data_IF_025131199706
#
_entry.id   IF_025131199706
#
_cell.length_a   1.000
_cell.length_b   1.000
_cell.length_c   1.000
_cell.angle_alpha   90.00
_cell.angle_beta   90.00
_cell.angle_gamma   90.00
#
_symmetry.space_group_name_H-M   'P 1'
#
loop_
_entity.id
_entity.type
_entity.pdbx_description
1 polymer ?
2 non-polymer ?
3 non-polymer ?
4 water ?
#
# COMPACT_ATOMS: atom_id res chain seq x y z
N UNK A 4 15.51 11.84 12.53
CA UNK A 4 15.81 11.31 11.17
C UNK A 4 14.67 11.60 10.19
N UNK A 5 14.97 11.48 8.90
CA UNK A 5 13.98 11.73 7.84
C UNK A 5 14.07 10.56 6.87
N UNK A 6 13.17 9.59 7.05
CA UNK A 6 13.15 8.40 6.19
C UNK A 6 12.04 8.53 5.15
N UNK A 7 12.33 8.10 3.91
CA UNK A 7 11.34 8.18 2.83
C UNK A 7 10.21 7.16 3.07
N UNK A 8 10.52 6.07 3.77
CA UNK A 8 9.49 5.05 4.05
C UNK A 8 9.56 4.53 5.50
N UNK A 9 8.42 4.02 5.98
CA UNK A 9 8.35 3.45 7.32
C UNK A 9 9.06 2.10 7.33
N UNK A 10 8.98 1.40 8.47
CA UNK A 10 9.62 0.12 8.61
C UNK A 10 11.13 0.20 8.83
N UNK A 11 11.67 1.40 8.99
CA UNK A 11 13.12 1.59 9.16
C UNK A 11 13.61 1.30 10.58
N UNK A 12 13.41 0.07 11.04
CA UNK A 12 13.79 -0.26 12.42
C UNK A 12 15.27 -0.24 12.67
N UNK A 13 16.06 -0.64 11.69
CA UNK A 13 17.53 -0.64 11.87
C UNK A 13 17.96 0.82 12.04
N UNK A 14 17.42 1.72 11.21
CA UNK A 14 17.81 3.14 11.32
C UNK A 14 17.36 3.78 12.64
N UNK A 15 16.14 3.45 13.06
CA UNK A 15 15.59 3.98 14.30
C UNK A 15 16.37 3.47 15.52
N UNK A 16 16.65 2.18 15.54
CA UNK A 16 17.40 1.60 16.63
C UNK A 16 18.78 2.25 16.69
N UNK A 17 19.40 2.48 15.53
CA UNK A 17 20.72 3.12 15.51
C UNK A 17 20.68 4.54 16.08
N UNK A 18 19.58 5.24 15.88
CA UNK A 18 19.38 6.57 16.42
C UNK A 18 19.40 6.55 17.96
N UNK A 19 18.89 5.47 18.54
CA UNK A 19 18.82 5.33 20.00
C UNK A 19 20.02 4.62 20.58
N UNK A 20 20.80 3.96 19.72
CA UNK A 20 21.98 3.24 20.19
C UNK A 20 21.65 1.86 20.72
N UNK A 21 20.56 1.29 20.22
CA UNK A 21 20.11 -0.05 20.64
C UNK A 21 19.92 -1.03 19.44
N UNK A 22 19.61 -2.29 19.73
CA UNK A 22 19.37 -3.30 18.70
C UNK A 22 17.93 -3.16 18.18
N UNK A 23 17.72 -3.37 16.87
CA UNK A 23 16.41 -3.27 16.24
C UNK A 23 15.37 -4.18 16.88
N UNK A 24 15.80 -5.30 17.43
CA UNK A 24 14.81 -6.18 18.03
C UNK A 24 14.21 -5.66 19.32
N UNK A 25 14.72 -4.51 19.77
CA UNK A 25 14.20 -3.88 20.98
C UNK A 25 13.09 -2.88 20.66
N UNK A 26 12.80 -2.67 19.38
CA UNK A 26 11.71 -1.73 19.03
C UNK A 26 10.43 -2.45 18.63
N UNK A 27 9.29 -1.83 18.94
CA UNK A 27 7.98 -2.35 18.57
C UNK A 27 7.62 -1.41 17.40
N UNK A 28 7.51 -1.98 16.21
CA UNK A 28 7.28 -1.22 14.99
C UNK A 28 5.85 -1.09 14.53
N UNK A 29 5.37 0.16 14.55
CA UNK A 29 4.04 0.51 14.10
C UNK A 29 4.17 1.40 12.86
N UNK A 30 5.36 1.46 12.30
CA UNK A 30 5.57 2.33 11.12
C UNK A 30 5.41 1.68 9.75
N UNK A 31 5.28 0.36 9.71
CA UNK A 31 5.07 -0.39 8.47
C UNK A 31 3.78 -1.16 8.75
N UNK A 32 2.99 -1.41 7.72
CA UNK A 32 1.68 -2.05 7.92
C UNK A 32 1.58 -3.45 7.43
N UNK A 33 2.21 -4.34 8.19
CA UNK A 33 2.26 -5.75 7.83
C UNK A 33 1.25 -6.54 8.66
N UNK A 34 0.51 -7.45 8.03
CA UNK A 34 -0.49 -8.31 8.71
C UNK A 34 0.22 -8.89 9.92
N UNK A 35 -0.36 -8.71 11.12
CA UNK A 35 0.19 -9.19 12.40
C UNK A 35 0.10 -10.70 12.61
N UNK A 36 -0.80 -11.34 11.90
CA UNK A 36 -1.00 -12.78 12.01
C UNK A 36 0.29 -13.52 11.64
N UNK A 37 1.15 -12.83 10.91
CA UNK A 37 2.41 -13.43 10.49
C UNK A 37 2.32 -14.20 9.19
N UNK A 38 3.39 -14.92 8.89
CA UNK A 38 3.53 -15.73 7.68
C UNK A 38 2.60 -16.96 7.64
N UNK A 39 1.83 -17.15 6.54
CA UNK A 39 0.94 -18.32 6.48
C UNK A 39 1.74 -19.61 6.69
N UNK A 40 1.21 -20.52 7.52
CA UNK A 40 1.86 -21.81 7.83
C UNK A 40 2.39 -22.56 6.59
N UNK A 41 1.51 -22.76 5.62
CA UNK A 41 1.86 -23.46 4.38
C UNK A 41 3.06 -22.82 3.66
N UNK A 42 3.10 -21.49 3.68
CA UNK A 42 4.19 -20.76 3.03
C UNK A 42 5.53 -21.12 3.65
N UNK A 43 5.59 -21.10 4.98
CA UNK A 43 6.83 -21.43 5.68
C UNK A 43 7.29 -22.84 5.32
N UNK A 44 6.35 -23.76 5.27
CA UNK A 44 6.69 -25.15 4.94
C UNK A 44 7.23 -25.26 3.50
N UNK A 45 6.54 -24.60 2.59
CA UNK A 45 6.93 -24.63 1.18
C UNK A 45 8.34 -24.06 1.00
N UNK A 46 8.65 -22.97 1.69
CA UNK A 46 9.97 -22.36 1.58
C UNK A 46 11.05 -23.32 2.09
N UNK A 47 10.80 -23.91 3.25
CA UNK A 47 11.79 -24.83 3.83
C UNK A 47 11.98 -26.07 2.96
N UNK A 48 10.87 -26.61 2.47
CA UNK A 48 10.95 -27.81 1.63
C UNK A 48 11.57 -27.57 0.26
N UNK A 49 11.41 -26.38 -0.30
CA UNK A 49 11.92 -26.09 -1.65
C UNK A 49 13.06 -25.06 -1.68
N UNK A 50 13.82 -24.98 -0.59
CA UNK A 50 14.89 -24.01 -0.53
C UNK A 50 15.95 -24.19 -1.63
N UNK A 51 16.19 -25.43 -2.06
CA UNK A 51 17.18 -25.73 -3.08
C UNK A 51 16.84 -25.11 -4.43
N UNK A 52 15.61 -24.61 -4.60
CA UNK A 52 15.26 -24.00 -5.87
C UNK A 52 16.06 -22.73 -6.13
N UNK A 53 16.76 -22.21 -5.12
CA UNK A 53 17.54 -20.99 -5.34
C UNK A 53 18.86 -21.25 -6.10
N UNK A 54 19.16 -22.54 -6.29
CA UNK A 54 20.36 -22.96 -7.01
C UNK A 54 20.19 -22.78 -8.51
N UNK A 55 18.96 -22.48 -8.93
CA UNK A 55 18.72 -22.24 -10.34
C UNK A 55 18.08 -20.86 -10.44
N UNK A 56 18.15 -20.26 -11.63
CA UNK A 56 17.51 -18.97 -11.89
C UNK A 56 16.00 -19.20 -11.83
N UNK A 57 15.22 -18.14 -11.55
CA UNK A 57 13.76 -18.30 -11.50
C UNK A 57 13.38 -18.46 -12.98
N UNK A 58 12.13 -18.85 -13.26
CA UNK A 58 11.61 -18.94 -14.64
C UNK A 58 11.46 -17.49 -15.11
N UNK A 59 12.18 -17.05 -16.16
CA UNK A 59 12.07 -15.67 -16.61
C UNK A 59 10.62 -15.24 -16.94
N UNK A 60 9.80 -16.21 -17.30
CA UNK A 60 8.40 -15.94 -17.64
C UNK A 60 7.44 -16.18 -16.49
N UNK A 61 7.95 -16.69 -15.36
CA UNK A 61 7.13 -17.00 -14.18
C UNK A 61 5.81 -17.66 -14.53
N UNK A 62 5.89 -18.73 -15.31
CA UNK A 62 4.68 -19.46 -15.71
C UNK A 62 3.79 -19.88 -14.53
N UNK A 63 4.34 -20.67 -13.60
CA UNK A 63 3.57 -21.12 -12.43
C UNK A 63 2.96 -19.96 -11.62
N UNK A 64 3.76 -18.95 -11.29
CA UNK A 64 3.25 -17.79 -10.53
C UNK A 64 2.15 -17.05 -11.29
N UNK A 65 2.38 -16.76 -12.58
CA UNK A 65 1.38 -16.04 -13.34
C UNK A 65 0.11 -16.87 -13.44
N UNK A 66 0.22 -18.18 -13.65
CA UNK A 66 -0.99 -19.02 -13.72
C UNK A 66 -1.76 -18.95 -12.40
N UNK A 67 -1.04 -18.99 -11.28
CA UNK A 67 -1.68 -18.94 -9.95
C UNK A 67 -2.41 -17.62 -9.74
N UNK A 68 -1.77 -16.53 -10.11
CA UNK A 68 -2.40 -15.21 -9.99
C UNK A 68 -3.63 -15.11 -10.90
N UNK A 69 -3.53 -15.67 -12.10
CA UNK A 69 -4.65 -15.63 -13.05
C UNK A 69 -5.82 -16.50 -12.57
N UNK A 70 -5.51 -17.62 -11.95
CA UNK A 70 -6.54 -18.50 -11.43
C UNK A 70 -7.26 -17.80 -10.30
N UNK A 71 -6.48 -17.14 -9.46
CA UNK A 71 -7.02 -16.42 -8.32
C UNK A 71 -7.99 -15.32 -8.75
N UNK A 72 -7.66 -14.58 -9.81
CA UNK A 72 -8.54 -13.50 -10.21
C UNK A 72 -9.49 -13.88 -11.35
N UNK A 73 -9.35 -15.10 -11.85
CA UNK A 73 -10.16 -15.58 -12.96
C UNK A 73 -10.05 -14.64 -14.15
N UNK A 74 -8.81 -14.33 -14.52
CA UNK A 74 -8.54 -13.49 -15.67
C UNK A 74 -7.47 -14.17 -16.51
N UNK A 75 -7.33 -13.78 -17.77
CA UNK A 75 -6.32 -14.40 -18.63
C UNK A 75 -4.94 -14.13 -18.02
N UNK A 76 -4.05 -15.11 -18.07
CA UNK A 76 -2.70 -14.96 -17.52
C UNK A 76 -1.95 -13.84 -18.25
N UNK A 77 -2.31 -13.60 -19.52
CA UNK A 77 -1.68 -12.54 -20.29
C UNK A 77 -1.92 -11.14 -19.75
N UNK A 78 -2.91 -10.99 -18.89
CA UNK A 78 -3.21 -9.70 -18.29
C UNK A 78 -2.32 -9.40 -17.07
N UNK A 79 -1.47 -10.34 -16.66
CA UNK A 79 -0.71 -10.14 -15.43
C UNK A 79 0.82 -10.11 -15.54
N UNK A 80 1.46 -9.23 -14.79
CA UNK A 80 2.92 -9.14 -14.77
C UNK A 80 3.39 -8.97 -13.33
N UNK A 81 4.06 -10.00 -12.82
CA UNK A 81 4.58 -9.98 -11.46
C UNK A 81 5.86 -9.12 -11.37
N UNK A 82 6.06 -8.50 -10.22
CA UNK A 82 7.19 -7.61 -9.98
C UNK A 82 7.80 -7.83 -8.62
N UNK A 83 9.00 -7.30 -8.44
CA UNK A 83 9.80 -7.38 -7.21
C UNK A 83 9.25 -6.38 -6.21
N UNK A 84 8.03 -6.67 -5.77
CA UNK A 84 7.30 -5.82 -4.87
C UNK A 84 6.46 -4.96 -5.76
N UNK A 85 5.37 -4.43 -5.23
CA UNK A 85 4.50 -3.56 -6.00
C UNK A 85 5.24 -2.25 -6.33
N UNK A 86 6.30 -1.96 -5.59
CA UNK A 86 7.07 -0.75 -5.88
C UNK A 86 7.64 -0.91 -7.31
N UNK A 87 8.11 -2.11 -7.63
CA UNK A 87 8.63 -2.31 -9.01
C UNK A 87 7.48 -2.16 -10.03
N UNK A 88 6.28 -2.63 -9.69
CA UNK A 88 5.15 -2.50 -10.60
C UNK A 88 4.84 -1.02 -10.90
N UNK A 89 5.03 -0.16 -9.89
CA UNK A 89 4.79 1.29 -10.08
C UNK A 89 5.81 1.83 -11.10
N UNK A 90 7.08 1.48 -10.92
CA UNK A 90 8.09 1.94 -11.87
C UNK A 90 7.84 1.34 -13.25
N UNK A 91 7.38 0.08 -13.30
CA UNK A 91 7.10 -0.59 -14.59
C UNK A 91 6.00 0.12 -15.37
N UNK A 92 4.91 0.46 -14.66
CA UNK A 92 3.80 1.13 -15.32
C UNK A 92 4.24 2.55 -15.74
N UNK A 93 4.95 3.27 -14.88
CA UNK A 93 5.40 4.61 -15.22
C UNK A 93 6.33 4.58 -16.42
N UNK A 94 7.29 3.66 -16.44
CA UNK A 94 8.22 3.61 -17.57
C UNK A 94 7.56 3.04 -18.83
N UNK A 95 6.64 2.10 -18.65
CA UNK A 95 5.98 1.51 -19.79
C UNK A 95 4.94 2.43 -20.44
N UNK A 96 4.31 3.29 -19.66
CA UNK A 96 3.32 4.20 -20.23
C UNK A 96 3.95 5.52 -20.65
N UNK A 97 5.10 5.84 -20.07
CA UNK A 97 5.82 7.09 -20.36
C UNK A 97 4.89 8.28 -20.60
N UNK A 98 4.08 8.63 -19.58
CA UNK A 98 3.17 9.77 -19.76
C UNK A 98 3.93 11.06 -19.96
N UNK A 99 3.38 11.97 -20.75
CA UNK A 99 3.99 13.29 -20.95
C UNK A 99 3.50 14.18 -19.80
N UNK A 100 2.21 13.99 -19.44
CA UNK A 100 1.57 14.72 -18.36
C UNK A 100 0.79 13.71 -17.51
N UNK A 101 0.97 13.75 -16.20
CA UNK A 101 0.25 12.83 -15.32
C UNK A 101 -0.18 13.52 -14.04
N UNK A 102 -1.27 13.02 -13.47
CA UNK A 102 -1.78 13.56 -12.24
C UNK A 102 -1.71 12.50 -11.14
N UNK A 103 -1.30 12.96 -9.98
CA UNK A 103 -1.23 12.15 -8.78
C UNK A 103 -2.06 12.92 -7.76
N UNK A 104 -2.42 12.24 -6.67
CA UNK A 104 -3.25 12.85 -5.62
C UNK A 104 -2.38 12.89 -4.37
N UNK A 105 -2.28 14.06 -3.74
CA UNK A 105 -1.47 14.19 -2.53
C UNK A 105 -2.37 14.49 -1.36
N UNK A 106 -2.03 13.97 -0.16
CA UNK A 106 -0.88 13.11 0.11
C UNK A 106 -1.08 11.70 -0.44
N UNK A 107 0.02 11.03 -0.79
CA UNK A 107 -0.02 9.68 -1.32
C UNK A 107 1.36 9.04 -1.24
N UNK A 108 1.43 7.75 -1.55
CA UNK A 108 2.70 6.97 -1.53
C UNK A 108 3.73 7.76 -2.34
N UNK A 109 4.95 7.97 -1.80
CA UNK A 109 5.96 8.77 -2.50
C UNK A 109 6.51 8.23 -3.82
N UNK A 110 6.46 6.92 -4.00
CA UNK A 110 7.05 6.37 -5.20
C UNK A 110 6.40 6.75 -6.52
N UNK A 111 5.12 7.16 -6.54
CA UNK A 111 4.51 7.53 -7.82
C UNK A 111 5.28 8.72 -8.39
N UNK A 112 5.50 9.73 -7.55
CA UNK A 112 6.23 10.91 -7.97
C UNK A 112 7.66 10.60 -8.34
N UNK A 113 8.28 9.67 -7.61
CA UNK A 113 9.66 9.31 -7.94
C UNK A 113 9.73 8.66 -9.30
N UNK A 114 8.86 7.69 -9.54
CA UNK A 114 8.84 6.98 -10.82
C UNK A 114 8.55 7.92 -11.98
N UNK A 115 7.60 8.85 -11.78
CA UNK A 115 7.23 9.78 -12.86
C UNK A 115 8.31 10.81 -13.16
N UNK A 116 8.98 11.29 -12.11
CA UNK A 116 10.05 12.26 -12.30
C UNK A 116 11.16 11.63 -13.13
N UNK A 117 11.54 10.42 -12.77
CA UNK A 117 12.60 9.75 -13.51
C UNK A 117 12.20 9.43 -14.95
N UNK A 118 10.90 9.30 -15.20
CA UNK A 118 10.48 9.02 -16.57
C UNK A 118 10.31 10.31 -17.39
N UNK A 119 10.61 11.46 -16.80
CA UNK A 119 10.51 12.73 -17.53
C UNK A 119 9.11 13.31 -17.79
N UNK A 120 8.15 12.99 -16.92
CA UNK A 120 6.77 13.44 -17.07
C UNK A 120 6.48 14.76 -16.38
N UNK A 121 5.54 15.55 -16.91
CA UNK A 121 5.13 16.80 -16.24
C UNK A 121 4.09 16.32 -15.22
N UNK A 122 4.38 16.53 -13.93
CA UNK A 122 3.50 16.08 -12.84
C UNK A 122 2.55 17.14 -12.32
N UNK A 123 1.26 16.81 -12.28
CA UNK A 123 0.26 17.72 -11.77
C UNK A 123 -0.24 17.09 -10.49
N UNK A 124 -0.43 17.87 -9.44
CA UNK A 124 -0.88 17.27 -8.21
C UNK A 124 -2.28 17.70 -7.85
N UNK A 125 -3.16 16.72 -7.60
CA UNK A 125 -4.51 17.07 -7.19
C UNK A 125 -4.41 16.99 -5.67
N UNK A 126 -4.59 18.13 -5.00
CA UNK A 126 -4.50 18.19 -3.53
C UNK A 126 -5.73 17.84 -2.73
N UNK A 127 -5.64 16.83 -1.88
CA UNK A 127 -6.76 16.50 -0.99
C UNK A 127 -6.76 17.63 0.05
N UNK A 128 -7.93 17.91 0.63
CA UNK A 128 -8.01 19.00 1.61
C UNK A 128 -8.29 18.60 3.04
N UNK A 129 -7.60 19.24 3.99
CA UNK A 129 -7.81 18.96 5.42
C UNK A 129 -9.29 19.22 5.76
N UNK A 130 -9.87 20.27 5.16
CA UNK A 130 -11.27 20.64 5.40
C UNK A 130 -12.26 19.56 4.96
N UNK A 131 -11.81 18.69 4.04
CA UNK A 131 -12.64 17.60 3.54
C UNK A 131 -12.36 16.33 4.30
N UNK A 132 -11.52 16.43 5.32
CA UNK A 132 -11.13 15.26 6.09
C UNK A 132 -10.24 14.35 5.23
N UNK A 133 -9.59 14.95 4.24
CA UNK A 133 -8.68 14.26 3.32
C UNK A 133 -9.35 13.26 2.38
N UNK A 134 -10.67 13.36 2.23
CA UNK A 134 -11.38 12.46 1.35
C UNK A 134 -11.30 12.90 -0.11
N UNK A 135 -11.22 11.95 -1.04
CA UNK A 135 -11.20 12.27 -2.47
C UNK A 135 -12.63 12.64 -2.81
N UNK A 136 -12.82 13.78 -3.47
CA UNK A 136 -14.18 14.24 -3.82
C UNK A 136 -14.40 14.36 -5.32
N UNK A 137 -15.64 14.55 -5.75
CA UNK A 137 -15.86 14.66 -7.18
C UNK A 137 -15.29 15.92 -7.79
N UNK A 138 -14.73 16.82 -6.98
CA UNK A 138 -14.12 18.04 -7.53
C UNK A 138 -12.96 17.69 -8.47
N UNK A 139 -12.39 16.50 -8.32
CA UNK A 139 -11.27 16.11 -9.19
C UNK A 139 -11.69 15.90 -10.65
N UNK A 140 -12.95 15.55 -10.87
CA UNK A 140 -13.43 15.32 -12.21
C UNK A 140 -13.18 16.52 -13.13
N UNK A 141 -13.47 17.74 -12.67
CA UNK A 141 -13.26 18.93 -13.51
C UNK A 141 -11.78 19.20 -13.74
N UNK A 142 -10.95 18.67 -12.85
CA UNK A 142 -9.52 18.81 -12.94
C UNK A 142 -8.95 17.89 -14.03
N UNK A 143 -9.71 16.89 -14.46
CA UNK A 143 -9.22 15.99 -15.51
C UNK A 143 -9.42 16.66 -16.85
N UNK A 144 -8.37 16.67 -17.65
CA UNK A 144 -8.44 17.31 -18.96
C UNK A 144 -7.84 16.41 -20.03
N UNK A 145 -8.28 16.59 -21.29
CA UNK A 145 -7.79 15.79 -22.41
C UNK A 145 -6.29 15.66 -22.51
N UNK A 146 -5.56 16.72 -22.17
CA UNK A 146 -4.11 16.61 -22.28
C UNK A 146 -3.46 15.69 -21.26
N UNK A 147 -4.22 15.16 -20.31
CA UNK A 147 -3.62 14.26 -19.32
C UNK A 147 -3.42 12.88 -19.90
N UNK A 148 -2.25 12.27 -19.63
CA UNK A 148 -2.02 10.91 -20.12
C UNK A 148 -2.35 9.86 -19.05
N UNK A 149 -2.02 10.17 -17.80
CA UNK A 149 -2.27 9.22 -16.70
C UNK A 149 -2.80 9.91 -15.45
N UNK A 150 -3.52 9.13 -14.63
CA UNK A 150 -4.05 9.61 -13.34
C UNK A 150 -3.78 8.43 -12.42
N UNK A 151 -3.07 8.68 -11.32
CA UNK A 151 -2.74 7.60 -10.36
C UNK A 151 -3.55 7.84 -9.08
N UNK A 152 -4.32 6.83 -8.66
CA UNK A 152 -5.10 6.92 -7.42
C UNK A 152 -4.69 5.73 -6.54
N UNK A 153 -4.81 5.92 -5.24
CA UNK A 153 -4.47 4.86 -4.29
C UNK A 153 -5.81 4.50 -3.63
N UNK A 154 -6.19 3.23 -3.69
CA UNK A 154 -7.48 2.79 -3.16
C UNK A 154 -7.33 1.55 -2.28
N UNK A 155 -7.32 1.70 -0.94
CA UNK A 155 -7.40 2.94 -0.15
C UNK A 155 -6.12 3.75 -0.21
N UNK A 156 -6.23 5.00 0.21
CA UNK A 156 -5.10 5.92 0.15
C UNK A 156 -4.15 5.71 1.29
N UNK A 157 -2.88 5.92 0.99
CA UNK A 157 -1.87 5.85 2.00
C UNK A 157 -1.34 7.29 2.07
N UNK A 158 -1.24 7.87 3.27
CA UNK A 158 -1.52 7.37 4.61
C UNK A 158 -2.91 7.51 5.25
N UNK A 159 -3.89 8.09 4.55
CA UNK A 159 -5.17 8.35 5.17
C UNK A 159 -6.04 7.15 5.45
N UNK A 160 -5.82 6.07 4.69
CA UNK A 160 -6.62 4.87 4.84
C UNK A 160 -8.02 4.98 4.28
N UNK A 161 -8.35 6.12 3.68
CA UNK A 161 -9.71 6.31 3.14
C UNK A 161 -9.89 5.66 1.77
N UNK A 162 -11.06 5.06 1.53
CA UNK A 162 -11.39 4.41 0.26
C UNK A 162 -12.44 5.18 -0.53
N UNK A 163 -12.09 5.69 -1.73
CA UNK A 163 -13.10 6.43 -2.49
C UNK A 163 -14.22 5.48 -2.82
N UNK A 164 -15.43 6.03 -2.76
CA UNK A 164 -16.68 5.33 -3.04
C UNK A 164 -16.66 4.76 -4.46
N UNK A 165 -17.31 3.61 -4.66
CA UNK A 165 -17.34 2.99 -5.98
C UNK A 165 -17.89 3.94 -7.04
N UNK A 166 -19.00 4.63 -6.75
CA UNK A 166 -19.60 5.55 -7.73
C UNK A 166 -18.61 6.62 -8.19
N UNK A 167 -17.87 7.20 -7.25
CA UNK A 167 -16.88 8.20 -7.63
C UNK A 167 -15.80 7.54 -8.48
N UNK A 168 -15.35 6.34 -8.09
CA UNK A 168 -14.29 5.73 -8.91
C UNK A 168 -14.80 5.38 -10.29
N UNK A 169 -16.07 5.00 -10.40
CA UNK A 169 -16.61 4.68 -11.72
C UNK A 169 -16.69 5.95 -12.55
N UNK A 170 -17.09 7.04 -11.92
CA UNK A 170 -17.23 8.32 -12.62
C UNK A 170 -15.85 8.79 -13.10
N UNK A 171 -14.84 8.55 -12.29
CA UNK A 171 -13.48 8.93 -12.67
C UNK A 171 -13.00 8.06 -13.83
N UNK A 172 -13.30 6.77 -13.73
CA UNK A 172 -12.90 5.78 -14.73
C UNK A 172 -13.56 6.14 -16.05
N UNK A 173 -14.85 6.47 -15.99
CA UNK A 173 -15.57 6.81 -17.21
C UNK A 173 -15.03 8.09 -17.86
N UNK A 174 -14.74 9.09 -17.05
CA UNK A 174 -14.22 10.33 -17.62
C UNK A 174 -12.83 10.08 -18.19
N UNK A 175 -12.04 9.23 -17.55
CA UNK A 175 -10.71 8.91 -18.08
C UNK A 175 -10.84 8.20 -19.43
N UNK A 176 -11.79 7.28 -19.54
CA UNK A 176 -11.97 6.55 -20.80
C UNK A 176 -12.29 7.56 -21.89
N UNK A 177 -13.17 8.50 -21.55
CA UNK A 177 -13.58 9.52 -22.50
C UNK A 177 -12.51 10.55 -22.87
N UNK A 178 -11.59 10.86 -21.97
CA UNK A 178 -10.54 11.84 -22.23
C UNK A 178 -9.20 11.19 -22.60
N UNK A 179 -9.22 9.89 -22.85
CA UNK A 179 -8.02 9.11 -23.19
C UNK A 179 -6.95 9.23 -22.12
N UNK A 180 -7.35 9.00 -20.88
CA UNK A 180 -6.42 9.05 -19.74
C UNK A 180 -6.33 7.62 -19.20
N UNK A 181 -5.12 7.16 -18.91
CA UNK A 181 -4.97 5.84 -18.33
C UNK A 181 -5.24 6.02 -16.83
N UNK A 182 -5.94 5.07 -16.22
CA UNK A 182 -6.24 5.19 -14.78
C UNK A 182 -5.52 4.06 -14.05
N UNK A 183 -4.59 4.43 -13.18
CA UNK A 183 -3.82 3.43 -12.44
C UNK A 183 -4.34 3.43 -11.02
N UNK A 184 -4.83 2.27 -10.57
CA UNK A 184 -5.39 2.13 -9.23
C UNK A 184 -4.45 1.28 -8.38
N UNK A 185 -3.94 1.87 -7.30
CA UNK A 185 -3.03 1.12 -6.43
C UNK A 185 -3.89 0.49 -5.35
N UNK A 186 -4.10 -0.82 -5.50
CA UNK A 186 -4.91 -1.61 -4.57
C UNK A 186 -4.05 -2.40 -3.58
N UNK A 187 -2.90 -1.86 -3.21
CA UNK A 187 -2.02 -2.56 -2.29
C UNK A 187 -2.71 -3.03 -1.02
N UNK A 188 -3.63 -2.23 -0.48
CA UNK A 188 -4.32 -2.64 0.76
C UNK A 188 -5.77 -3.08 0.61
N UNK A 189 -6.25 -3.23 -0.62
CA UNK A 189 -7.65 -3.59 -0.86
C UNK A 189 -8.09 -4.93 -0.26
N UNK A 190 -7.13 -5.84 -0.10
CA UNK A 190 -7.41 -7.18 0.43
C UNK A 190 -7.89 -7.13 1.89
N UNK A 191 -7.45 -6.12 2.63
CA UNK A 191 -7.81 -5.97 4.05
C UNK A 191 -9.23 -5.50 4.30
N UNK A 192 -9.79 -4.83 3.31
CA UNK A 192 -11.13 -4.29 3.43
C UNK A 192 -12.15 -5.37 3.12
N UNK A 193 -12.83 -5.84 4.17
CA UNK A 193 -13.84 -6.89 4.06
C UNK A 193 -14.59 -7.04 2.74
N UNK A 194 -15.49 -6.10 2.43
CA UNK A 194 -16.25 -6.26 1.20
C UNK A 194 -15.76 -5.37 0.08
N UNK A 195 -14.57 -5.67 -0.45
CA UNK A 195 -14.04 -4.84 -1.51
C UNK A 195 -13.36 -5.65 -2.60
N UNK A 196 -13.98 -5.69 -3.78
CA UNK A 196 -13.45 -6.46 -4.91
C UNK A 196 -12.39 -5.73 -5.73
N UNK A 197 -12.40 -4.41 -5.70
CA UNK A 197 -11.41 -3.67 -6.49
C UNK A 197 -11.89 -3.60 -7.93
N UNK A 198 -11.03 -3.22 -8.86
CA UNK A 198 -11.43 -3.11 -10.26
C UNK A 198 -11.00 -4.26 -11.16
N UNK A 199 -10.27 -5.25 -10.66
CA UNK A 199 -9.86 -6.31 -11.56
C UNK A 199 -11.05 -6.97 -12.28
N UNK A 200 -12.17 -7.18 -11.57
CA UNK A 200 -13.32 -7.81 -12.22
C UNK A 200 -13.94 -6.93 -13.33
N UNK A 201 -13.49 -5.67 -13.46
CA UNK A 201 -14.05 -4.81 -14.51
C UNK A 201 -13.07 -4.43 -15.60
N UNK A 202 -11.90 -5.07 -15.66
CA UNK A 202 -10.93 -4.71 -16.69
C UNK A 202 -11.19 -5.17 -18.12
N UNK A 203 -11.88 -6.30 -18.25
CA UNK A 203 -12.22 -6.87 -19.54
C UNK A 203 -12.71 -5.78 -20.48
N UNK A 204 -13.60 -4.93 -20.02
CA UNK A 204 -14.12 -3.88 -20.89
C UNK A 204 -13.48 -2.52 -20.67
N UNK A 205 -12.33 -2.48 -19.99
CA UNK A 205 -11.65 -1.23 -19.70
C UNK A 205 -10.14 -1.32 -19.82
N UNK A 206 -9.61 -1.38 -21.05
CA UNK A 206 -8.16 -1.48 -21.25
C UNK A 206 -7.33 -0.29 -20.83
N UNK A 207 -7.97 0.77 -20.36
CA UNK A 207 -7.26 1.97 -19.93
C UNK A 207 -7.04 1.98 -18.41
N UNK A 208 -7.50 0.92 -17.73
CA UNK A 208 -7.36 0.82 -16.28
C UNK A 208 -6.27 -0.18 -15.94
N UNK A 209 -5.37 0.22 -15.02
CA UNK A 209 -4.28 -0.66 -14.63
C UNK A 209 -4.42 -0.84 -13.13
N UNK A 210 -4.39 -2.07 -12.64
CA UNK A 210 -4.49 -2.31 -11.19
C UNK A 210 -3.14 -2.83 -10.65
N UNK A 211 -2.68 -2.21 -9.56
CA UNK A 211 -1.45 -2.59 -8.89
C UNK A 211 -1.84 -3.37 -7.65
N UNK A 212 -1.18 -4.49 -7.44
CA UNK A 212 -1.48 -5.33 -6.27
C UNK A 212 -0.21 -5.73 -5.55
N UNK A 213 -0.33 -6.02 -4.26
CA UNK A 213 0.85 -6.42 -3.51
C UNK A 213 0.48 -7.62 -2.67
N UNK A 214 1.42 -8.53 -2.47
CA UNK A 214 1.11 -9.65 -1.58
C UNK A 214 1.86 -9.50 -0.26
N UNK A 215 2.81 -8.59 -0.22
CA UNK A 215 3.62 -8.43 0.99
C UNK A 215 2.92 -8.03 2.30
N UNK A 216 2.02 -7.07 2.27
CA UNK A 216 1.35 -6.63 3.49
C UNK A 216 0.32 -7.66 3.97
N UNK A 217 -0.57 -8.07 3.08
CA UNK A 217 -1.64 -9.04 3.42
C UNK A 217 -1.17 -10.40 3.87
N UNK A 218 -0.12 -10.93 3.24
CA UNK A 218 0.39 -12.24 3.59
C UNK A 218 1.66 -12.15 4.42
N UNK A 219 1.99 -10.95 4.88
CA UNK A 219 3.17 -10.78 5.73
C UNK A 219 4.49 -11.31 5.18
N UNK A 220 4.81 -10.99 3.94
CA UNK A 220 6.07 -11.41 3.33
C UNK A 220 6.78 -10.22 2.69
N UNK A 221 6.79 -9.07 3.39
CA UNK A 221 7.46 -7.92 2.79
C UNK A 221 8.92 -8.14 2.48
N UNK A 222 9.55 -9.07 3.22
CA UNK A 222 10.97 -9.33 2.99
C UNK A 222 11.25 -10.13 1.73
N UNK A 223 10.23 -10.79 1.20
CA UNK A 223 10.37 -11.58 -0.04
C UNK A 223 10.23 -10.72 -1.30
N UNK A 224 9.46 -9.65 -1.19
CA UNK A 224 9.22 -8.70 -2.29
C UNK A 224 8.34 -9.29 -3.40
N UNK A 225 7.04 -9.01 -3.39
CA UNK A 225 6.19 -9.54 -4.44
C UNK A 225 4.94 -8.74 -4.66
N UNK A 226 4.74 -8.31 -5.90
CA UNK A 226 3.56 -7.58 -6.29
C UNK A 226 3.26 -7.91 -7.75
N UNK A 227 2.22 -7.30 -8.29
CA UNK A 227 1.90 -7.54 -9.70
C UNK A 227 0.99 -6.45 -10.24
N UNK A 228 0.91 -6.39 -11.57
CA UNK A 228 0.13 -5.39 -12.30
C UNK A 228 -0.82 -6.19 -13.18
N UNK A 229 -2.03 -5.67 -13.34
CA UNK A 229 -3.04 -6.32 -14.16
C UNK A 229 -3.68 -5.29 -15.09
N UNK A 230 -3.80 -5.66 -16.37
CA UNK A 230 -4.37 -4.78 -17.40
C UNK A 230 -4.80 -5.64 -18.60
N UNK A 231 -5.91 -5.28 -19.24
CA UNK A 231 -6.43 -6.10 -20.35
C UNK A 231 -6.06 -5.64 -21.76
N UNK A 232 -5.15 -4.69 -21.89
CA UNK A 232 -4.74 -4.22 -23.22
C UNK A 232 -3.60 -5.14 -23.65
N UNK A 233 -3.86 -6.01 -24.62
CA UNK A 233 -2.87 -6.96 -25.09
C UNK A 233 -1.53 -6.33 -25.49
N UNK A 234 -1.59 -5.32 -26.35
CA UNK A 234 -0.38 -4.64 -26.82
C UNK A 234 0.41 -3.94 -25.70
N UNK A 235 -0.29 -3.25 -24.81
CA UNK A 235 0.37 -2.51 -23.73
C UNK A 235 1.09 -3.46 -22.76
N UNK A 236 0.46 -4.56 -22.41
CA UNK A 236 1.11 -5.50 -21.51
C UNK A 236 2.29 -6.18 -22.19
N UNK A 237 2.19 -6.38 -23.50
CA UNK A 237 3.27 -7.03 -24.24
C UNK A 237 4.47 -6.10 -24.15
N UNK A 238 4.21 -4.80 -24.18
CA UNK A 238 5.27 -3.80 -24.12
C UNK A 238 5.92 -3.80 -22.74
N UNK A 239 5.09 -3.87 -21.70
CA UNK A 239 5.60 -3.92 -20.32
C UNK A 239 6.50 -5.18 -20.19
N UNK A 240 6.10 -6.29 -20.81
CA UNK A 240 6.90 -7.51 -20.72
C UNK A 240 8.19 -7.43 -21.49
N UNK A 241 8.17 -6.88 -22.71
CA UNK A 241 9.44 -6.87 -23.42
C UNK A 241 10.42 -5.84 -22.89
N UNK A 242 9.92 -4.84 -22.17
CA UNK A 242 10.80 -3.80 -21.64
C UNK A 242 11.25 -4.07 -20.20
N UNK A 243 10.77 -5.17 -19.63
CA UNK A 243 11.10 -5.45 -18.24
C UNK A 243 12.52 -5.93 -17.98
N UNK A 244 12.89 -5.94 -16.70
CA UNK A 244 14.20 -6.42 -16.29
C UNK A 244 14.02 -7.92 -16.08
N UNK A 245 14.96 -8.72 -16.57
CA UNK A 245 14.81 -10.15 -16.40
C UNK A 245 15.02 -10.65 -14.98
N UNK A 246 14.27 -11.70 -14.65
CA UNK A 246 14.34 -12.37 -13.36
C UNK A 246 14.19 -11.44 -12.19
N UNK A 247 13.28 -10.48 -12.30
CA UNK A 247 13.02 -9.52 -11.22
C UNK A 247 12.53 -10.17 -9.93
N UNK A 248 11.72 -11.22 -10.06
CA UNK A 248 11.12 -11.89 -8.90
C UNK A 248 12.00 -13.05 -8.48
N UNK A 249 12.39 -13.09 -7.20
CA UNK A 249 13.24 -14.18 -6.77
C UNK A 249 12.42 -15.45 -6.67
N UNK A 250 13.12 -16.59 -6.78
CA UNK A 250 12.45 -17.89 -6.78
C UNK A 250 11.58 -18.19 -5.55
N UNK A 251 12.02 -17.76 -4.37
CA UNK A 251 11.24 -18.02 -3.15
C UNK A 251 10.00 -17.15 -3.11
N UNK A 252 10.11 -15.92 -3.63
CA UNK A 252 8.93 -15.08 -3.64
C UNK A 252 7.90 -15.70 -4.57
N UNK A 253 8.34 -16.25 -5.70
CA UNK A 253 7.40 -16.84 -6.65
C UNK A 253 6.67 -18.03 -6.00
N UNK A 254 7.43 -18.82 -5.25
CA UNK A 254 6.91 -19.99 -4.54
C UNK A 254 5.93 -19.58 -3.44
N UNK A 255 6.35 -18.62 -2.61
CA UNK A 255 5.48 -18.16 -1.53
C UNK A 255 4.18 -17.63 -2.11
N UNK A 256 4.27 -16.83 -3.17
CA UNK A 256 3.08 -16.27 -3.77
C UNK A 256 2.08 -17.33 -4.16
N UNK A 257 2.54 -18.34 -4.90
CA UNK A 257 1.67 -19.42 -5.34
C UNK A 257 1.00 -20.13 -4.12
N UNK A 258 1.81 -20.44 -3.12
CA UNK A 258 1.29 -21.11 -1.94
C UNK A 258 0.32 -20.25 -1.15
N UNK A 259 0.68 -19.00 -0.90
CA UNK A 259 -0.17 -18.09 -0.13
C UNK A 259 -1.58 -18.00 -0.66
N UNK A 260 -1.71 -17.98 -1.99
CA UNK A 260 -3.02 -17.88 -2.62
C UNK A 260 -3.87 -19.14 -2.42
N UNK A 261 -3.27 -20.21 -1.93
CA UNK A 261 -3.98 -21.47 -1.69
C UNK A 261 -4.63 -21.50 -0.31
N UNK A 262 -4.18 -20.63 0.59
CA UNK A 262 -4.75 -20.62 1.94
C UNK A 262 -6.16 -20.02 1.93
N UNK A 263 -7.17 -20.89 1.90
CA UNK A 263 -8.57 -20.45 1.85
C UNK A 263 -9.17 -19.98 3.17
N UNK A 264 -8.35 -19.93 4.23
CA UNK A 264 -8.83 -19.47 5.52
C UNK A 264 -8.19 -18.15 5.89
N UNK A 265 -7.16 -17.78 5.14
CA UNK A 265 -6.44 -16.53 5.44
C UNK A 265 -7.28 -15.28 5.32
N UNK A 266 -8.04 -15.14 4.24
CA UNK A 266 -8.84 -13.94 4.05
C UNK A 266 -9.83 -13.70 5.19
N UNK A 267 -10.53 -14.77 5.56
CA UNK A 267 -11.53 -14.67 6.62
C UNK A 267 -10.89 -14.33 7.96
N UNK A 268 -9.80 -15.04 8.31
CA UNK A 268 -9.10 -14.80 9.55
C UNK A 268 -8.62 -13.36 9.68
N UNK A 269 -8.13 -12.80 8.57
CA UNK A 269 -7.64 -11.45 8.57
C UNK A 269 -8.77 -10.44 8.74
N UNK A 270 -9.86 -10.63 8.00
CA UNK A 270 -11.00 -9.73 8.11
C UNK A 270 -11.61 -9.77 9.51
N UNK A 271 -11.67 -10.96 10.10
CA UNK A 271 -12.24 -11.08 11.45
C UNK A 271 -11.40 -10.28 12.46
N UNK A 272 -10.09 -10.43 12.38
CA UNK A 272 -9.20 -9.69 13.26
C UNK A 272 -9.41 -8.20 13.06
N UNK A 273 -9.48 -7.77 11.81
CA UNK A 273 -9.64 -6.34 11.56
C UNK A 273 -10.99 -5.86 12.06
N UNK A 274 -11.99 -6.74 11.97
CA UNK A 274 -13.34 -6.38 12.41
C UNK A 274 -13.43 -6.31 13.94
N UNK A 275 -12.64 -7.12 14.63
CA UNK A 275 -12.68 -7.14 16.10
C UNK A 275 -11.65 -6.23 16.74
N UNK A 276 -10.39 -6.66 16.71
CA UNK A 276 -9.30 -5.89 17.31
C UNK A 276 -9.11 -4.54 16.59
N UNK A 277 -9.27 -4.54 15.27
CA UNK A 277 -9.12 -3.30 14.52
C UNK A 277 -10.15 -2.26 14.92
N UNK A 278 -11.40 -2.67 15.14
CA UNK A 278 -12.41 -1.68 15.52
C UNK A 278 -12.18 -1.25 16.97
N UNK A 279 -11.78 -2.19 17.82
CA UNK A 279 -11.53 -1.90 19.23
C UNK A 279 -10.35 -0.91 19.31
N UNK A 280 -9.37 -1.08 18.43
CA UNK A 280 -8.20 -0.21 18.38
C UNK A 280 -8.61 1.22 17.97
N UNK A 281 -9.42 1.37 16.91
CA UNK A 281 -9.89 2.67 16.44
C UNK A 281 -10.57 3.36 17.60
N UNK A 282 -11.48 2.63 18.25
CA UNK A 282 -12.22 3.17 19.37
C UNK A 282 -11.34 3.69 20.51
N UNK A 283 -10.35 2.90 20.92
CA UNK A 283 -9.47 3.28 22.02
C UNK A 283 -8.65 4.53 21.65
N UNK A 284 -8.14 4.58 20.42
CA UNK A 284 -7.40 5.74 19.96
C UNK A 284 -8.28 6.99 19.96
N UNK A 285 -9.55 6.85 19.60
CA UNK A 285 -10.42 8.02 19.55
C UNK A 285 -10.69 8.56 20.96
N UNK A 286 -10.58 7.71 21.97
CA UNK A 286 -10.84 8.15 23.35
C UNK A 286 -9.72 9.02 23.93
N UNK A 287 -8.53 8.95 23.34
CA UNK A 287 -7.38 9.74 23.79
C UNK A 287 -7.61 11.21 23.54
N UNK A 288 -7.21 12.05 24.50
CA UNK A 288 -7.37 13.49 24.34
C UNK A 288 -6.33 14.05 23.37
N UNK A 289 -6.59 15.24 22.84
CA UNK A 289 -5.66 15.90 21.93
C UNK A 289 -5.16 15.04 20.76
N UNK A 290 -6.07 14.29 20.15
CA UNK A 290 -5.70 13.43 19.04
C UNK A 290 -6.87 13.21 18.10
N UNK A 291 -6.67 13.45 16.82
CA UNK A 291 -7.73 13.20 15.82
C UNK A 291 -7.30 11.90 15.13
N UNK A 292 -8.23 10.98 14.92
CA UNK A 292 -7.93 9.69 14.27
C UNK A 292 -8.86 9.54 13.08
N UNK A 293 -8.30 9.45 11.88
CA UNK A 293 -9.13 9.33 10.68
C UNK A 293 -9.65 7.91 10.54
N UNK A 294 -10.86 7.75 9.96
CA UNK A 294 -11.47 6.43 9.80
C UNK A 294 -10.90 5.52 8.70
N UNK A 295 -9.66 5.05 8.89
CA UNK A 295 -9.02 4.18 7.92
C UNK A 295 -9.77 2.87 7.75
N UNK A 296 -9.81 2.37 6.50
CA UNK A 296 -10.51 1.14 6.14
C UNK A 296 -9.64 -0.12 6.17
N UNK A 297 -8.31 0.02 6.18
CA UNK A 297 -7.44 -1.16 6.20
C UNK A 297 -6.66 -1.32 7.52
N UNK A 298 -5.44 -1.82 7.47
CA UNK A 298 -4.70 -2.07 8.68
C UNK A 298 -3.76 -0.96 9.13
N UNK A 299 -4.24 0.27 9.05
CA UNK A 299 -3.45 1.41 9.53
C UNK A 299 -4.38 2.61 9.70
N UNK A 300 -3.95 3.57 10.52
CA UNK A 300 -4.74 4.75 10.79
C UNK A 300 -3.86 5.98 10.82
N UNK A 301 -4.37 7.04 10.22
CA UNK A 301 -3.69 8.34 10.18
C UNK A 301 -4.13 9.08 11.48
N UNK A 302 -3.14 9.60 12.21
CA UNK A 302 -3.37 10.34 13.46
C UNK A 302 -2.95 11.78 13.30
N UNK A 303 -3.69 12.69 13.93
CA UNK A 303 -3.28 14.11 13.90
C UNK A 303 -3.18 14.54 15.36
N UNK A 304 -1.97 14.82 15.82
CA UNK A 304 -1.79 15.21 17.22
C UNK A 304 -2.20 16.65 17.42
N UNK A 305 -3.08 16.90 18.38
CA UNK A 305 -3.59 18.26 18.63
C UNK A 305 -2.76 19.01 19.69
N UNK A 306 -1.81 18.30 20.30
CA UNK A 306 -0.94 18.90 21.32
C UNK A 306 0.15 19.70 20.63
N UNK A 307 0.21 21.00 20.95
CA UNK A 307 1.18 21.93 20.36
C UNK A 307 2.65 21.61 20.65
N UNK A 308 3.48 21.81 19.63
CA UNK A 308 4.92 21.59 19.76
C UNK A 308 5.30 20.28 20.48
N UNK A 309 4.93 19.15 19.87
CA UNK A 309 5.24 17.84 20.45
C UNK A 309 5.57 16.87 19.32
N UNK A 310 6.77 16.30 19.33
CA UNK A 310 7.13 15.34 18.30
C UNK A 310 6.75 13.97 18.81
N UNK A 311 5.56 13.52 18.41
CA UNK A 311 5.04 12.22 18.86
C UNK A 311 5.94 11.04 18.49
N UNK A 312 6.54 11.10 17.31
CA UNK A 312 7.42 9.99 16.93
C UNK A 312 8.66 9.99 17.84
N UNK A 313 9.22 11.17 18.08
CA UNK A 313 10.39 11.27 18.95
C UNK A 313 10.05 10.78 20.35
N UNK A 314 8.92 11.25 20.89
CA UNK A 314 8.53 10.81 22.23
C UNK A 314 8.21 9.33 22.29
N UNK A 315 7.60 8.75 21.24
CA UNK A 315 7.31 7.33 21.35
C UNK A 315 8.59 6.50 21.15
N UNK A 316 9.53 7.01 20.35
CA UNK A 316 10.77 6.28 20.13
C UNK A 316 11.55 6.16 21.44
N UNK A 317 11.40 7.16 22.31
CA UNK A 317 12.04 7.11 23.62
C UNK A 317 11.45 5.96 24.41
N UNK A 318 10.20 5.60 24.09
CA UNK A 318 9.55 4.47 24.76
C UNK A 318 9.71 3.20 23.91
N UNK A 319 10.64 3.24 22.96
CA UNK A 319 10.95 2.10 22.11
C UNK A 319 9.80 1.62 21.21
N UNK A 320 8.98 2.55 20.75
CA UNK A 320 7.86 2.28 19.82
C UNK A 320 8.09 3.22 18.66
N UNK A 321 8.19 2.65 17.46
CA UNK A 321 8.41 3.41 16.24
C UNK A 321 7.11 3.61 15.48
N UNK A 322 6.79 4.87 15.16
CA UNK A 322 5.58 5.13 14.39
C UNK A 322 6.01 5.91 13.16
N UNK A 323 5.13 6.03 12.19
CA UNK A 323 5.45 6.76 10.96
C UNK A 323 5.15 8.26 11.09
N UNK A 324 6.10 9.10 10.71
CA UNK A 324 5.90 10.55 10.75
C UNK A 324 5.45 10.87 9.34
N UNK A 325 4.37 11.63 9.21
CA UNK A 325 3.88 11.96 7.89
C UNK A 325 4.23 13.37 7.51
N UNK A 326 5.17 13.97 8.23
CA UNK A 326 5.53 15.35 7.92
C UNK A 326 6.12 15.54 6.53
N UNK A 327 6.71 14.47 5.99
CA UNK A 327 7.36 14.49 4.68
C UNK A 327 6.39 14.30 3.51
N UNK A 328 5.13 13.99 3.79
CA UNK A 328 4.15 13.82 2.74
C UNK A 328 3.67 15.19 2.28
N UNK A 329 3.69 15.45 0.98
CA UNK A 329 3.21 16.75 0.52
C UNK A 329 1.73 16.91 0.94
N UNK A 330 1.40 18.04 1.59
CA UNK A 330 0.03 18.27 2.01
C UNK A 330 -0.16 18.11 3.50
N UNK A 331 0.68 17.29 4.13
CA UNK A 331 0.58 17.08 5.56
C UNK A 331 1.71 17.82 6.24
N UNK A 332 1.62 17.94 7.56
CA UNK A 332 2.63 18.65 8.34
C UNK A 332 3.07 17.87 9.55
N UNK A 333 3.84 18.49 10.44
CA UNK A 333 4.37 17.79 11.59
C UNK A 333 3.38 17.26 12.62
N UNK A 334 2.10 17.60 12.47
CA UNK A 334 1.09 17.10 13.39
C UNK A 334 0.64 15.70 13.00
N UNK A 335 0.94 15.29 11.78
CA UNK A 335 0.46 13.98 11.31
C UNK A 335 1.39 12.80 11.41
N UNK A 336 0.81 11.67 11.81
CA UNK A 336 1.53 10.42 12.03
C UNK A 336 0.67 9.26 11.54
N UNK A 337 1.28 8.09 11.34
CA UNK A 337 0.50 6.94 10.93
C UNK A 337 0.94 5.75 11.78
N UNK A 338 -0.02 4.94 12.21
CA UNK A 338 0.31 3.73 12.94
C UNK A 338 -0.34 2.52 12.35
N UNK A 339 0.36 1.39 12.41
CA UNK A 339 -0.21 0.15 11.91
C UNK A 339 -1.24 -0.31 12.92
N UNK A 340 -2.06 -1.29 12.51
CA UNK A 340 -2.99 -1.91 13.45
C UNK A 340 -2.33 -3.28 13.57
N UNK A 341 -1.96 -3.68 14.79
CA UNK A 341 -1.30 -4.95 14.98
C UNK A 341 -2.12 -5.84 15.93
N UNK A 342 -1.45 -6.75 16.64
CA UNK A 342 -2.17 -7.63 17.58
C UNK A 342 -2.68 -6.82 18.78
N UNK A 343 -3.70 -7.31 19.46
CA UNK A 343 -4.24 -6.60 20.62
C UNK A 343 -3.15 -6.20 21.62
N UNK A 344 -2.26 -7.11 21.94
CA UNK A 344 -1.20 -6.86 22.91
C UNK A 344 -0.28 -5.72 22.48
N UNK A 345 0.13 -5.76 21.22
CA UNK A 345 1.01 -4.71 20.70
C UNK A 345 0.26 -3.38 20.68
N UNK A 346 -1.00 -3.42 20.25
CA UNK A 346 -1.83 -2.23 20.20
C UNK A 346 -1.97 -1.66 21.61
N UNK A 347 -2.01 -2.54 22.60
CA UNK A 347 -2.12 -2.08 23.98
C UNK A 347 -0.88 -1.31 24.41
N UNK A 348 0.31 -1.72 23.96
CA UNK A 348 1.53 -1.00 24.34
C UNK A 348 1.57 0.37 23.67
N UNK A 349 1.11 0.46 22.42
CA UNK A 349 1.07 1.74 21.71
C UNK A 349 0.12 2.68 22.42
N UNK A 350 -1.07 2.20 22.77
CA UNK A 350 -2.04 3.04 23.46
C UNK A 350 -1.51 3.57 24.80
N UNK A 351 -0.88 2.71 25.59
CA UNK A 351 -0.36 3.13 26.88
C UNK A 351 0.72 4.19 26.69
N UNK A 352 1.49 4.10 25.61
CA UNK A 352 2.53 5.08 25.32
C UNK A 352 1.90 6.42 24.93
N UNK A 353 0.89 6.37 24.07
CA UNK A 353 0.21 7.59 23.66
C UNK A 353 -0.46 8.28 24.85
N UNK A 354 -1.03 7.49 25.75
CA UNK A 354 -1.68 8.06 26.92
C UNK A 354 -0.70 8.86 27.79
N UNK A 355 0.49 8.32 28.01
CA UNK A 355 1.48 9.02 28.84
C UNK A 355 1.85 10.37 28.24
N UNK A 356 1.77 10.47 26.92
CA UNK A 356 2.10 11.69 26.22
C UNK A 356 0.91 12.65 26.14
N UNK A 357 -0.30 12.12 25.97
CA UNK A 357 -1.47 12.97 25.77
C UNK A 357 -2.45 13.15 26.95
N UNK A 358 -2.43 12.25 27.93
CA UNK A 358 -3.33 12.30 29.08
C UNK A 358 -2.89 13.27 30.18
N UNK A 359 -3.87 13.91 30.83
CA UNK A 359 -3.60 14.85 31.91
C UNK A 359 -2.93 16.15 31.51
N UNK A 360 -3.20 16.61 30.30
CA UNK A 360 -2.63 17.86 29.78
C UNK A 360 -3.72 18.90 29.49
N UNK A 361 -3.55 20.12 30.00
CA UNK A 361 -4.53 21.19 29.78
C UNK A 361 -4.57 21.62 28.33
X LIG B 1 5.44 -3.66 -1.86
X LIG B 1 6.16 -4.18 -0.64
X LIG B 1 6.44 -3.13 -2.85
X LIG B 1 4.51 -2.54 -1.49
X LIG B 1 4.67 -4.81 -2.46
X LIG C 1 4.11 1.49 2.05
X LIG C 1 4.57 0.72 3.21
X LIG C 1 5.55 1.63 3.99
X LIG C 1 6.82 0.89 4.36
X LIG C 1 5.95 2.71 3.18
X LIG C 1 5.36 4.16 3.58
X LIG C 1 6.08 5.21 2.62
X LIG C 1 5.69 4.40 5.12
X LIG C 1 3.82 4.07 3.28
X LIG C 1 3.42 0.41 4.15
X LIG C 1 3.64 -0.39 5.13
X LIG C 1 2.27 0.96 4.00
#
# INVERSE_FOLDING_TARGET
>A
MALFNTAHGGNIREPATVLGISPDQLLDFSANINPLGMPVSVKRALIDNLDCIERYPDADYFHLHQALARHHQVPASWILAGNGETESIFTVASGLKPRRAMIVTPGFAEYGRALAQSGCEIRRWSLREADGWQLTDAILEALTPDLDCLFLCTPNNPTGLLPERPLLQAIADRCKSLNINLILDEAFIDFIPHETGFIPALKDNPHIWVLRSLTKFYAIPGLRLGYLVNSDDAAMARMRRQQMPWSVNALAALAGEVALQDSAWQQATWHWLREEGARFYQALCQLPLLTVYPGRANYLLLRCEREDIDLQRRLLTQRILIRSCANYPGLDSRYYRVAIRSAAQNERLLAALRNVLTGIAPAD
>B hetero
1 PO4 P O1 O2 O3 O4
>C hetero
1 TPO N CA CB CG2 OG1 P O1P O2P O3P C O OXT
#
